data_IF_469446482369
#
_entry.id   IF_469446482369
#
_cell.length_a   1.000
_cell.length_b   1.000
_cell.length_c   1.000
_cell.angle_alpha   90.00
_cell.angle_beta   90.00
_cell.angle_gamma   90.00
#
_symmetry.space_group_name_H-M   'P 1'
#
loop_
_entity.id
_entity.type
_entity.pdbx_description
1 polymer ?
#
# COMPACT_ATOMS: atom_id res chain seq x y z
N UNK A 1 22.78 -0.22 -10.42
CA UNK A 1 22.63 -1.38 -8.92
C UNK A 1 21.32 -0.71 -8.61
N UNK A 2 19.85 -1.68 -8.63
CA UNK A 2 18.90 -1.20 -7.65
C UNK A 2 18.90 -1.57 -6.65
N UNK A 3 18.33 -0.70 -6.03
CA UNK A 3 17.92 -1.34 -4.38
C UNK A 3 17.34 -2.90 -4.31
N UNK A 4 18.12 -3.64 -3.14
CA UNK A 4 17.10 -4.86 -2.78
C UNK A 4 16.00 -4.70 -2.24
N UNK A 5 15.03 -4.72 -3.02
CA UNK A 5 13.45 -4.74 -2.06
C UNK A 5 12.88 -5.76 -1.78
N UNK A 6 12.31 -5.51 -1.11
CA UNK A 6 12.06 -6.20 0.39
C UNK A 6 10.17 -6.23 0.95
N UNK A 7 9.60 -7.11 1.44
CA UNK A 7 8.35 -7.12 1.99
C UNK A 7 8.68 -5.85 3.58
N UNK A 8 7.56 -4.76 3.03
CA UNK A 8 7.62 -3.97 4.21
C UNK A 8 7.98 -2.72 3.31
N UNK A 9 8.45 -2.87 2.72
CA UNK A 9 9.15 -1.63 1.88
C UNK A 9 7.94 -1.06 1.24
N UNK A 10 8.52 0.45 0.39
CA UNK A 10 7.47 1.19 -0.66
C UNK A 10 8.28 1.55 -1.71
N UNK A 11 7.87 1.38 -2.89
CA UNK A 11 7.48 2.12 -4.03
C UNK A 11 6.92 3.61 -4.11
N UNK A 12 7.60 4.54 -4.25
CA UNK A 12 6.92 5.41 -4.17
C UNK A 12 7.03 6.33 -6.13
N UNK A 13 5.86 6.89 -6.47
CA UNK A 13 5.93 7.03 -8.12
C UNK A 13 6.61 8.02 -8.02
N UNK A 14 7.70 8.50 -9.47
CA UNK A 14 8.48 9.48 -9.27
C UNK A 14 7.50 10.34 -10.34
N UNK A 15 7.92 11.15 -10.85
CA UNK A 15 7.35 11.78 -12.13
C UNK A 15 7.73 11.35 -13.53
N UNK A 16 8.91 10.85 -13.80
CA UNK A 16 9.58 10.17 -14.59
C UNK A 16 8.42 8.91 -15.02
N UNK A 17 7.68 8.65 -13.91
CA UNK A 17 6.76 7.22 -14.30
C UNK A 17 5.19 7.77 -15.18
N UNK A 18 4.98 7.64 -15.91
CA UNK A 18 3.79 7.43 -17.45
C UNK A 18 2.68 6.66 -17.00
N UNK A 19 2.68 5.48 -16.48
CA UNK A 19 1.80 5.15 -15.93
C UNK A 19 0.57 5.63 -15.23
N UNK A 20 -0.74 5.73 -15.77
CA UNK A 20 -1.82 6.61 -15.12
C UNK A 20 -2.46 5.60 -13.89
N UNK A 21 -2.23 4.18 -13.74
CA UNK A 21 -2.64 3.69 -12.59
C UNK A 21 -1.92 3.97 -11.63
N UNK A 22 -0.73 4.00 -11.99
CA UNK A 22 0.51 4.75 -10.64
C UNK A 22 0.94 6.33 -10.36
N UNK A 23 -0.03 7.23 -11.37
CA UNK A 23 0.48 8.48 -10.77
C UNK A 23 0.33 8.59 -9.50
N UNK A 24 1.28 9.42 -8.82
CA UNK A 24 1.60 9.93 -7.44
C UNK A 24 1.20 8.95 -6.48
N UNK A 25 1.35 7.88 -6.60
CA UNK A 25 0.94 6.58 -5.90
C UNK A 25 2.12 6.00 -4.94
N UNK A 26 1.78 5.68 -3.72
CA UNK A 26 2.75 4.92 -3.46
C UNK A 26 2.18 3.66 -2.34
N UNK A 27 2.77 2.75 -3.10
CA UNK A 27 2.97 1.22 -3.42
C UNK A 27 3.11 0.17 -1.96
N UNK A 28 2.64 -0.05 -1.14
CA UNK A 28 3.22 -0.94 -0.10
C UNK A 28 4.25 -2.56 -0.99
N UNK A 29 4.89 -3.21 -0.92
CA UNK A 29 5.49 -4.36 -1.38
C UNK A 29 4.58 -5.20 -0.15
N UNK A 30 4.14 -5.81 -0.45
CA UNK A 30 3.60 -7.23 0.13
C UNK A 30 4.11 -8.57 -0.09
N UNK A 31 4.54 -8.64 -1.10
CA UNK A 31 5.78 -9.51 -1.15
C UNK A 31 6.71 -9.11 -2.45
N UNK A 32 7.64 -9.92 -2.45
CA UNK A 32 8.67 -9.82 -3.85
C UNK A 32 9.68 -11.19 -3.56
N UNK A 33 9.94 -11.70 -4.85
CA UNK A 33 10.75 -13.05 -4.88
C UNK A 33 10.94 -12.46 -6.51
N UNK A 34 12.66 -13.09 -6.64
CA UNK A 34 13.31 -13.33 -7.90
C UNK A 34 12.55 -13.61 -8.88
N UNK A 35 11.69 -14.47 -8.62
CA UNK A 35 11.35 -16.07 -9.34
C UNK A 35 9.75 -15.47 -9.35
N UNK A 36 9.26 -15.28 -8.61
CA UNK A 36 7.55 -14.86 -8.62
C UNK A 36 7.26 -13.48 -9.14
N UNK A 37 7.96 -12.17 -8.61
CA UNK A 37 8.03 -11.01 -9.23
C UNK A 37 7.42 -10.57 -7.48
N UNK A 38 7.11 -9.05 -7.81
CA UNK A 38 6.54 -8.30 -7.04
C UNK A 38 5.44 -8.15 -6.59
N UNK A 39 4.24 -8.24 -5.54
CA UNK A 39 3.08 -7.81 -5.17
C UNK A 39 3.09 -7.12 -4.25
N UNK A 40 2.12 -5.76 -3.98
CA UNK A 40 1.99 -4.79 -3.61
C UNK A 40 0.55 -4.12 -3.95
N UNK A 41 0.46 -3.12 -2.51
CA UNK A 41 -0.50 -2.30 -2.66
C UNK A 41 -0.33 -0.99 -2.63
N UNK A 42 -1.42 -0.46 -3.38
CA UNK A 42 -1.56 1.48 -3.40
C UNK A 42 -2.27 1.74 -2.05
N UNK A 43 -1.66 2.53 -1.64
CA UNK A 43 -2.13 3.13 -0.15
C UNK A 43 -3.18 4.46 -0.52
N UNK A 44 -2.98 5.00 -1.10
CA UNK A 44 -2.98 6.63 -1.01
C UNK A 44 -4.13 7.04 -2.61
N UNK A 45 -5.04 5.60 -2.91
CA UNK A 45 -6.24 5.70 -3.79
C UNK A 45 -7.27 5.50 -3.00
N UNK A 46 -7.86 6.74 -2.57
CA UNK A 46 -9.34 6.47 -1.64
C UNK A 46 -10.43 6.20 -2.88
N UNK A 47 -11.53 5.38 -2.83
CA UNK A 47 -12.60 4.66 -3.21
C UNK A 47 -13.86 5.13 -2.49
N UNK A 48 -15.11 5.48 -3.06
CA UNK A 48 -15.96 5.57 -1.91
C UNK A 48 -16.09 4.21 -1.88
N UNK A 49 -16.69 3.57 -0.82
CA UNK A 49 -16.94 2.47 -0.58
C UNK A 49 -18.44 1.69 -1.82
N UNK A 50 -17.74 0.59 -2.88
CA UNK A 50 -19.67 0.32 -3.28
C UNK A 50 -20.57 -0.12 -2.39
N UNK A 51 -21.72 0.24 -3.47
CA UNK A 51 -22.75 -0.09 -2.79
C UNK A 51 -23.34 -1.63 -2.41
N UNK A 52 -22.59 -2.16 -2.95
CA UNK A 52 -22.56 -4.01 -3.09
C UNK A 52 -21.70 -4.56 -1.65
N UNK A 53 -20.62 -3.66 -1.53
CA UNK A 53 -19.72 -4.07 -0.15
C UNK A 53 -20.39 -3.59 0.85
N UNK A 54 -21.14 -2.21 0.83
CA UNK A 54 -21.61 -1.62 1.92
C UNK A 54 -22.63 -2.41 2.65
N UNK A 55 -23.35 -3.34 1.75
CA UNK A 55 -24.58 -3.91 2.71
C UNK A 55 -23.55 -5.39 3.08
N UNK A 56 -22.39 -5.75 2.73
CA UNK A 56 -21.45 -6.83 2.84
C UNK A 56 -20.92 -6.39 3.99
N UNK A 57 -20.57 -5.28 4.56
CA UNK A 57 -19.33 -5.55 5.36
C UNK A 57 -20.63 -4.88 6.97
N UNK A 58 -20.23 -5.63 7.15
CA UNK A 58 -21.15 -5.13 8.65
C UNK A 58 -20.53 -4.07 9.56
N UNK A 59 -19.70 -3.47 9.36
CA UNK A 59 -18.73 -2.57 10.31
C UNK A 59 -18.96 -1.20 9.21
N UNK A 60 -18.72 -0.20 9.90
CA UNK A 60 -18.51 1.29 8.96
C UNK A 60 -16.89 1.45 8.39
N UNK A 61 -16.57 1.89 7.17
CA UNK A 61 -15.67 2.04 6.37
C UNK A 61 -15.99 3.40 6.33
N UNK A 62 -15.20 4.39 6.22
CA UNK A 62 -15.19 5.70 5.62
C UNK A 62 -15.11 5.63 3.90
N UNK A 63 -14.46 4.68 3.71
CA UNK A 63 -13.44 4.50 2.41
C UNK A 63 -13.04 3.34 2.04
N UNK A 64 -12.57 2.52 0.66
CA UNK A 64 -11.81 1.50 0.30
C UNK A 64 -10.63 1.98 -0.49
N UNK A 65 -10.10 0.96 -0.79
CA UNK A 65 -8.60 1.81 -1.52
C UNK A 65 -8.34 1.02 -3.01
N UNK A 66 -8.16 1.63 -4.09
CA UNK A 66 -7.93 0.93 -5.14
C UNK A 66 -6.40 0.39 -5.16
N UNK A 67 -6.18 -0.78 -4.56
CA UNK A 67 -5.04 -1.47 -4.54
C UNK A 67 -3.84 -1.34 -5.45
N UNK A 68 -4.93 -1.39 -6.74
CA UNK A 68 -3.72 -1.12 -7.96
C UNK A 68 -4.69 -1.55 -9.19
N UNK A 69 -4.08 -2.07 -10.13
CA UNK A 69 -4.95 -2.41 -11.80
C UNK A 69 -5.47 -3.43 -11.99
N UNK A 70 -4.60 -4.54 -11.00
CA UNK A 70 -4.91 -5.73 -11.19
C UNK A 70 -6.17 -6.95 -10.61
N UNK A 71 -7.02 -7.42 -11.05
CA UNK A 71 -8.25 -7.98 -10.29
C UNK A 71 -8.88 -7.26 -9.32
N UNK A 72 -9.77 -6.15 -9.41
CA UNK A 72 -10.18 -5.02 -9.13
C UNK A 72 -11.63 -5.66 -8.25
N UNK A 73 -11.76 -6.91 -8.32
CA UNK A 73 -12.59 -7.17 -7.23
C UNK A 73 -12.49 -7.76 -6.05
N UNK A 74 -11.07 -8.39 -6.32
CA UNK A 74 -10.75 -8.95 -5.62
C UNK A 74 -10.14 -7.93 -3.93
N UNK A 75 -10.69 -8.17 -3.18
CA UNK A 75 -10.27 -7.52 -1.12
C UNK A 75 -9.41 -7.89 -1.05
N UNK A 76 -8.64 -7.49 -0.94
CA UNK A 76 -7.29 -7.32 0.07
C UNK A 76 -7.26 -6.60 1.48
N UNK A 77 -7.13 -6.46 2.42
CA UNK A 77 -7.06 -6.35 3.90
C UNK A 77 -5.66 -6.32 4.51
N UNK A 78 -5.19 -4.72 4.85
CA UNK A 78 -4.25 -4.63 5.45
C UNK A 78 -4.25 -4.17 6.80
N UNK A 79 -3.79 -4.89 8.00
CA UNK A 79 -4.49 -4.34 9.66
C UNK A 79 -3.17 -4.77 10.50
N UNK A 80 -3.30 -4.62 11.58
CA UNK A 80 -2.23 -4.32 12.36
C UNK A 80 -2.39 -5.72 13.85
N UNK A 81 -3.21 -6.62 13.61
CA UNK A 81 -4.07 -7.42 14.66
C UNK A 81 -2.95 -8.62 14.36
N UNK A 82 -1.79 -8.94 13.65
CA UNK A 82 -0.87 -10.26 13.62
C UNK A 82 -1.79 -11.39 13.62
N UNK A 83 -1.04 -12.48 14.75
CA UNK A 83 -1.88 -13.34 14.59
C UNK A 83 -3.14 -13.75 15.05
N UNK A 84 -4.30 -12.84 15.97
CA UNK A 84 -5.36 -12.85 16.26
C UNK A 84 -6.25 -12.85 15.17
N UNK A 85 -5.93 -12.62 13.51
CA UNK A 85 -6.63 -12.91 12.78
C UNK A 85 -5.83 -14.09 11.99
N UNK A 86 -6.16 -15.41 11.82
CA UNK A 86 -5.93 -16.24 11.19
C UNK A 86 -5.34 -16.44 10.01
N UNK A 87 -4.55 -17.21 9.50
CA UNK A 87 -4.19 -17.18 8.02
C UNK A 87 -3.38 -15.82 7.19
N UNK A 88 -3.47 -14.61 8.39
CA UNK A 88 -2.68 -13.69 7.85
C UNK A 88 -1.27 -13.65 7.29
N UNK A 89 -0.41 -12.79 6.43
CA UNK A 89 0.43 -13.31 5.60
C UNK A 89 1.21 -11.51 6.88
N UNK A 90 2.55 -12.05 7.75
CA UNK A 90 3.42 -11.01 8.05
C UNK A 90 3.94 -10.18 6.94
N UNK A 91 3.79 -9.06 6.74
CA UNK A 91 4.22 -7.98 5.53
C UNK A 91 5.63 -7.26 6.45
N UNK A 92 5.38 -6.54 7.61
CA UNK A 92 6.46 -6.27 8.79
C UNK A 92 5.85 -6.45 9.72
N UNK A 93 6.44 -5.99 10.57
CA UNK A 93 6.19 -5.48 12.12
C UNK A 93 4.79 -5.01 12.41
N UNK A 94 4.05 -4.98 12.90
CA UNK A 94 2.67 -4.18 12.78
C UNK A 94 1.83 -4.38 12.04
N UNK A 95 2.37 -4.77 10.87
CA UNK A 95 1.70 -4.91 9.45
C UNK A 95 1.48 -6.03 8.72
N UNK A 96 0.13 -6.45 8.65
CA UNK A 96 -0.42 -7.82 8.40
C UNK A 96 -1.45 -7.50 7.11
N UNK A 97 -1.47 -8.74 6.07
CA UNK A 97 -1.97 -8.85 4.79
C UNK A 97 -3.26 -10.12 4.88
N UNK A 98 -4.45 -9.73 4.54
CA UNK A 98 -5.23 -11.22 4.58
C UNK A 98 -5.63 -11.40 5.58
N UNK A 99 -5.53 -12.70 6.03
CA UNK A 99 -6.27 -13.27 6.99
C UNK A 99 -8.28 -13.47 6.93
N UNK A 100 -8.09 -14.50 7.82
CA UNK A 100 -10.33 -14.82 8.11
C UNK A 100 -10.93 -13.54 8.05
N UNK A 101 -11.57 -13.44 7.16
CA UNK A 101 -12.52 -12.26 6.93
C UNK A 101 -13.40 -12.59 7.96
N UNK A 102 -13.84 -13.75 8.29
CA UNK A 102 -14.98 -13.37 9.20
C UNK A 102 -14.52 -13.10 10.82
N UNK A 103 -13.00 -14.00 11.26
CA UNK A 103 -12.59 -13.34 12.45
C UNK A 103 -12.36 -12.09 13.07
N UNK A 104 -12.19 -11.34 11.66
CA UNK A 104 -12.23 -9.99 11.24
C UNK A 104 -13.21 -9.26 11.69
N UNK A 105 -14.36 -9.40 11.17
CA UNK A 105 -15.90 -9.28 11.28
C UNK A 105 -16.15 -8.98 12.75
N UNK A 106 -15.55 -10.91 13.38
CA UNK A 106 -16.41 -10.87 14.79
C UNK A 106 -15.83 -9.93 15.61
N UNK A 107 -13.97 -9.64 15.53
CA UNK A 107 -13.45 -8.93 16.06
C UNK A 107 -13.52 -7.34 16.15
N UNK A 108 -14.08 -6.95 14.80
CA UNK A 108 -15.09 -5.81 15.00
C UNK A 108 -16.34 -5.60 15.35
N UNK A 109 -17.40 -6.47 15.32
CA UNK A 109 -18.70 -6.40 16.24
C UNK A 109 -18.24 -6.92 17.73
N UNK A 110 -16.93 -7.28 17.87
CA UNK A 110 -17.02 -7.22 19.25
C UNK A 110 -16.34 -6.50 20.07
N UNK A 111 -15.73 -5.07 19.72
CA UNK A 111 -14.92 -4.22 19.53
C UNK A 111 -13.31 -4.83 20.06
N UNK A 112 -13.15 -5.39 19.75
CA UNK A 112 -11.59 -6.14 19.57
C UNK A 112 -10.73 -5.39 19.14
N UNK A 113 -11.40 -5.19 17.66
CA UNK A 113 -10.53 -4.36 16.34
C UNK A 113 -11.21 -3.27 16.34
N UNK A 114 -10.33 -2.60 15.36
CA UNK A 114 -10.96 -1.27 15.12
C UNK A 114 -10.78 -1.41 13.37
N UNK A 115 -12.22 -0.78 12.60
CA UNK A 115 -12.20 -1.00 11.37
C UNK A 115 -11.24 0.15 10.47
N UNK A 116 -11.32 1.39 11.41
CA UNK A 116 -10.38 2.91 10.97
C UNK A 116 -8.82 2.03 10.75
N UNK A 117 -8.49 1.28 11.60
CA UNK A 117 -7.17 0.75 11.62
C UNK A 117 -6.84 -0.43 10.83
N UNK A 118 -7.85 -0.71 9.53
CA UNK A 118 -7.08 -1.33 8.43
C UNK A 118 -7.38 -0.47 7.52
N UNK A 119 -6.62 -1.33 6.42
CA UNK A 119 -7.21 -0.78 5.18
C UNK A 119 -7.77 -1.78 4.22
N UNK A 120 -8.78 -1.56 3.87
CA UNK A 120 -10.05 -2.57 2.83
C UNK A 120 -9.43 -2.04 0.96
N UNK A 121 -8.13 -2.73 0.59
CA UNK A 121 -7.92 -2.58 -0.58
C UNK A 121 -8.66 -3.28 -1.60
N UNK A 122 -9.14 -2.82 -3.06
CA UNK A 122 -9.84 -3.18 -4.36
C UNK A 122 -8.50 -3.50 -5.21
N UNK A 123 -8.42 -4.51 -6.04
CA UNK A 123 -7.56 -5.32 -6.72
C UNK A 123 -5.87 -5.33 -5.66
N UNK A 124 -5.26 -5.36 -6.85
CA UNK A 124 -3.07 -4.83 -6.24
C UNK A 124 -2.38 -4.78 -7.86
N UNK A 125 -1.24 -4.17 -7.18
CA UNK A 125 -0.49 -3.98 -8.12
C UNK A 125 0.81 -5.63 -8.15
N UNK A 126 1.00 -5.60 -9.47
CA UNK A 126 2.23 -7.15 -9.38
C UNK A 126 3.14 -7.06 -10.69
N UNK A 127 4.74 -7.06 -10.07
CA UNK A 127 5.05 -7.24 -10.99
C UNK A 127 5.79 -8.14 -11.56
N UNK A 128 5.94 -8.76 -12.95
CA UNK A 128 6.62 -9.94 -13.34
C UNK A 128 8.20 -9.93 -12.80
N UNK A 129 8.67 -11.53 -13.00
CA UNK A 129 10.23 -10.95 -12.97
C UNK A 129 11.29 -10.54 -13.42
N UNK A 130 11.67 -9.30 -13.37
CA UNK A 130 12.90 -8.48 -13.91
C UNK A 130 12.19 -7.08 -13.95
N UNK A 131 10.74 -7.05 -14.33
CA UNK A 131 9.89 -6.02 -14.74
C UNK A 131 10.15 -4.94 -13.70
N UNK A 132 10.22 -4.82 -11.82
CA UNK A 132 10.49 -3.51 -11.58
C UNK A 132 12.16 -3.48 -11.39
N UNK A 133 12.83 -4.17 -11.81
CA UNK A 133 14.08 -3.86 -11.66
C UNK A 133 14.34 -2.74 -13.24
N UNK A 134 13.89 -2.92 -13.96
CA UNK A 134 13.26 -2.24 -15.30
C UNK A 134 12.83 -1.08 -15.27
N UNK A 135 11.87 -0.99 -14.38
CA UNK A 135 11.42 0.06 -13.97
C UNK A 135 11.87 1.48 -13.13
N UNK A 136 12.75 0.54 -12.37
CA UNK A 136 13.61 0.91 -11.65
C UNK A 136 15.04 1.46 -11.96
N UNK A 137 15.66 1.04 -13.21
CA UNK A 137 16.60 1.42 -14.44
C UNK A 137 16.33 2.80 -15.41
N UNK A 138 14.92 3.28 -14.70
CA UNK A 138 14.29 4.17 -15.59
C UNK A 138 13.55 5.36 -14.84
N UNK A 139 14.22 5.72 -13.70
CA UNK A 139 14.02 5.94 -12.79
C UNK A 139 12.02 6.42 -12.32
N UNK A 140 11.65 5.48 -12.79
CA UNK A 140 10.49 5.39 -12.09
C UNK A 140 10.00 5.09 -10.65
N UNK A 141 10.50 4.65 -10.13
CA UNK A 141 10.12 4.49 -8.73
C UNK A 141 11.15 4.75 -7.78
N UNK A 142 11.33 5.44 -6.43
CA UNK A 142 11.71 6.34 -5.32
C UNK A 142 11.41 4.52 -4.25
N UNK A 143 12.87 4.44 -3.75
CA UNK A 143 12.46 3.54 -2.44
C UNK A 143 13.01 3.57 -1.16
N UNK A 144 11.57 3.46 -0.58
CA UNK A 144 11.69 3.94 0.77
C UNK A 144 10.97 2.67 2.21
N UNK A 145 11.90 2.80 3.35
CA UNK A 145 11.36 1.80 4.29
C UNK A 145 9.88 2.34 4.85
N UNK A 146 9.21 1.32 5.04
CA UNK A 146 7.48 2.37 5.15
C UNK A 146 7.70 1.75 7.14
N UNK A 147 6.44 2.64 7.31
CA UNK A 147 6.19 2.77 9.00
C UNK A 147 4.81 2.49 9.25
N UNK A 148 3.94 1.69 10.26
CA UNK A 148 2.67 1.84 10.86
C UNK A 148 2.26 2.96 10.56
N UNK A 149 2.57 3.93 11.26
CA UNK A 149 1.98 5.46 11.08
C UNK A 149 1.73 5.97 9.49
N UNK A 150 2.54 5.42 8.21
CA UNK A 150 2.47 6.06 6.89
C UNK A 150 1.57 5.08 6.13
N UNK A 151 1.08 4.07 7.53
CA UNK A 151 0.20 2.92 6.35
C UNK A 151 -1.28 3.22 7.08
N UNK A 152 -1.27 3.03 8.99
CA UNK A 152 -2.61 3.55 9.39
C UNK A 152 -3.20 4.99 9.88
N UNK A 153 -2.12 5.66 10.02
CA UNK A 153 -2.33 6.61 10.64
C UNK A 153 -2.32 8.20 9.79
N UNK A 154 -2.28 7.72 8.71
CA UNK A 154 -1.39 8.85 7.61
C UNK A 154 -3.14 9.14 6.90
N UNK A 155 -3.68 10.90 6.42
CA UNK A 155 -4.33 10.62 5.59
C UNK A 155 -4.11 10.51 3.77
N UNK A 156 -4.93 9.82 2.94
CA UNK A 156 -4.55 9.55 1.91
C UNK A 156 -3.58 10.44 1.54
N UNK A 157 -4.19 11.61 0.82
CA UNK A 157 -3.80 12.84 0.56
C UNK A 157 -2.21 13.17 0.96
N UNK A 158 -1.96 12.99 1.95
CA UNK A 158 -0.42 13.11 2.54
C UNK A 158 0.42 12.09 2.56
N UNK A 159 -0.23 11.20 2.22
CA UNK A 159 0.92 9.70 2.16
C UNK A 159 1.98 9.49 1.09
N UNK A 160 1.77 10.06 -0.04
CA UNK A 160 2.71 10.58 -0.86
C UNK A 160 3.96 11.75 -0.55
N UNK A 161 3.65 12.43 -0.49
CA UNK A 161 4.57 13.50 0.55
C UNK A 161 5.43 13.38 1.60
N UNK A 162 4.82 12.67 2.59
CA UNK A 162 5.06 11.64 3.39
C UNK A 162 6.10 10.88 3.38
N UNK A 163 6.24 9.80 2.24
CA UNK A 163 6.76 8.94 1.60
C UNK A 163 8.44 9.88 0.84
N UNK A 164 7.73 10.73 0.07
CA UNK A 164 8.85 11.04 -0.79
C UNK A 164 10.17 11.69 0.48
N UNK A 165 9.46 12.16 1.88
CA UNK A 165 10.28 13.07 2.72
C UNK A 165 11.05 12.00 2.93
N UNK A 166 10.43 11.26 3.32
CA UNK A 166 11.42 9.81 3.96
C UNK A 166 12.26 9.02 3.09
N UNK A 167 12.08 8.77 2.20
CA UNK A 167 13.15 8.76 1.17
C UNK A 167 14.06 9.84 0.98
N UNK A 168 13.97 11.03 1.35
CA UNK A 168 14.87 12.12 0.99
C UNK A 168 15.90 12.06 2.61
N UNK A 169 15.24 11.81 3.59
CA UNK A 169 15.90 11.80 4.59
C UNK A 169 16.86 10.51 4.93
N UNK A 170 16.30 9.55 4.76
CA UNK A 170 17.44 8.21 4.53
C UNK A 170 18.44 8.33 3.25
N UNK A 171 18.62 9.05 2.28
CA UNK A 171 19.13 9.05 1.09
C UNK A 171 20.26 10.38 1.30
N UNK A 172 19.87 11.13 2.14
CA UNK A 172 20.70 12.54 2.19
C UNK A 172 20.74 13.53 0.43
N UNK A 173 20.08 13.16 0.15
CA UNK A 173 19.52 13.25 -1.34
C UNK A 173 18.16 14.11 -1.44
N UNK A 174 18.09 15.81 -1.08
CA UNK A 174 17.87 17.16 -1.63
C UNK A 174 18.07 17.13 -2.46
N UNK A 175 17.92 16.71 -3.71
CA UNK A 175 18.45 17.12 -5.27
C UNK A 175 17.43 17.07 -6.27
N UNK A 176 16.38 16.46 -6.44
CA UNK A 176 15.35 16.66 -7.32
C UNK A 176 13.85 16.94 -7.60
N UNK A 177 13.55 17.61 -6.09
CA UNK A 177 12.30 18.01 -5.73
C UNK A 177 11.92 19.28 -5.80
N UNK A 178 10.98 19.48 -6.81
CA UNK A 178 10.35 20.92 -5.96
C UNK A 178 9.91 20.87 -5.31
N UNK A 179 10.39 22.12 -4.48
CA UNK A 179 9.43 22.58 -2.87
C UNK A 179 8.06 22.66 -2.81
N UNK A 180 7.25 22.33 -3.82
CA UNK A 180 6.21 22.47 -3.56
C UNK A 180 4.86 21.05 -4.31
N UNK A 181 3.74 20.60 -3.20
CA UNK A 181 3.17 20.14 -3.73
C UNK A 181 1.85 20.51 -4.41
N UNK A 182 1.80 21.67 -4.81
CA UNK A 182 0.57 22.29 -5.44
C UNK A 182 0.58 22.44 -6.96
N UNK A 183 1.93 22.01 -6.98
CA UNK A 183 2.03 21.93 -8.34
C UNK A 183 2.76 21.06 -9.57
N UNK A 184 1.16 20.18 -10.00
CA UNK A 184 1.04 19.24 -10.89
C UNK A 184 -0.39 18.79 -11.18
#
# INVERSE_FOLDING_TARGET
MHPDIQRGDLLIASASLRDPNFERSVVLVCDHSDADGTYGLVLNRPLPVPKELRESLPFVVDCVFQGGPVRLQAMQVVHPYGESVPQSLPVMAGVWLGGDFEVLCQGFADGRFAPGRCRFCLGYAGWGSGQLADEFAQDAWLHASASVALIFDTPADRVWARAVRRCGERNGLFRHFPDDPSRN
#
